data_IF_858374231070
#
_entry.id   IF_858374231070
#
_cell.length_a   1.000
_cell.length_b   1.000
_cell.length_c   1.000
_cell.angle_alpha   90.00
_cell.angle_beta   90.00
_cell.angle_gamma   90.00
#
_symmetry.space_group_name_H-M   'P 1'
#
loop_
_entity.id
_entity.type
_entity.pdbx_description
1 polymer ?
#
# COMPACT_ATOMS: atom_id res chain seq x y z
N UNK A 1 -14.76 -8.85 5.60
CA UNK A 1 -13.09 -7.31 5.50
C UNK A 1 -12.18 -7.87 6.65
N UNK A 2 -11.03 -8.51 5.98
CA UNK A 2 -9.90 -9.09 6.59
C UNK A 2 -9.06 -8.01 7.07
N UNK A 3 -9.22 -8.30 8.44
CA UNK A 3 -8.43 -6.89 9.51
C UNK A 3 -6.86 -7.06 9.09
N UNK A 4 -6.71 -5.66 8.41
CA UNK A 4 -4.62 -5.71 7.94
C UNK A 4 -3.98 -5.78 9.44
N UNK A 5 -3.00 -6.97 9.17
CA UNK A 5 -1.96 -6.87 10.37
C UNK A 5 -0.92 -5.75 10.74
N UNK A 6 -1.04 -4.85 11.82
CA UNK A 6 0.04 -3.82 11.74
C UNK A 6 1.46 -4.42 12.42
N UNK A 7 2.24 -4.09 11.78
CA UNK A 7 4.00 -4.32 12.16
C UNK A 7 4.22 -3.46 13.43
N UNK A 8 5.06 -4.13 14.30
CA UNK A 8 5.87 -2.98 15.34
C UNK A 8 6.36 -1.91 14.77
N UNK A 9 6.79 -0.80 15.65
CA UNK A 9 6.76 0.36 14.64
C UNK A 9 5.65 1.32 13.52
N UNK A 10 4.98 0.98 13.72
CA UNK A 10 3.52 1.55 13.27
C UNK A 10 3.49 1.21 11.47
N UNK A 11 4.30 0.43 11.23
CA UNK A 11 4.16 -0.26 10.02
C UNK A 11 3.09 -1.02 9.54
N UNK A 12 2.43 -1.48 8.60
CA UNK A 12 1.22 -2.45 7.67
C UNK A 12 1.71 -3.27 6.99
N UNK A 13 0.28 -4.16 6.35
CA UNK A 13 0.43 -4.90 5.82
C UNK A 13 -0.62 -5.48 5.01
N UNK A 14 0.00 -5.31 4.01
CA UNK A 14 -1.47 -5.00 2.48
C UNK A 14 -1.46 -6.84 1.87
N UNK A 15 -2.64 -7.45 1.79
CA UNK A 15 -2.51 -8.61 1.19
C UNK A 15 -2.50 -8.45 -0.21
N UNK A 16 -1.66 -9.14 -1.30
CA UNK A 16 -1.82 -9.07 -2.54
C UNK A 16 -3.07 -9.79 -2.75
N UNK A 17 -3.87 -9.55 -3.96
CA UNK A 17 -5.01 -9.68 -4.68
C UNK A 17 -5.06 -11.18 -5.60
N UNK A 18 -3.53 -11.32 -6.17
CA UNK A 18 -2.93 -12.62 -6.47
C UNK A 18 -3.45 -13.61 -5.35
N UNK A 19 -2.83 -13.67 -4.23
CA UNK A 19 -2.89 -14.34 -3.54
C UNK A 19 -1.39 -15.39 -3.16
N UNK A 20 -1.25 -16.16 -3.04
CA UNK A 20 0.26 -16.88 -2.89
C UNK A 20 1.07 -16.29 -1.41
N UNK A 21 -0.01 -16.22 -0.23
CA UNK A 21 1.65 -15.30 0.88
C UNK A 21 2.29 -14.07 -0.08
N UNK A 22 1.65 -13.33 -0.97
CA UNK A 22 1.96 -12.15 -1.12
C UNK A 22 1.68 -11.27 -0.24
N UNK A 23 2.27 -10.23 0.30
CA UNK A 23 2.02 -9.25 0.72
C UNK A 23 2.93 -7.87 0.21
N UNK A 24 2.44 -6.71 0.32
CA UNK A 24 2.92 -5.34 0.29
C UNK A 24 3.27 -5.00 1.85
N UNK A 25 4.94 -4.40 2.11
CA UNK A 25 4.80 -4.13 3.44
C UNK A 25 5.20 -2.44 3.83
N UNK A 26 4.75 -1.55 4.29
CA UNK A 26 4.80 -0.19 4.65
C UNK A 26 5.55 -0.52 5.61
N UNK A 27 6.73 0.31 6.06
CA UNK A 27 7.74 0.07 7.33
C UNK A 27 8.12 2.01 6.99
N UNK A 28 8.40 2.38 8.40
CA UNK A 28 8.69 4.00 8.53
C UNK A 28 10.12 4.01 9.23
N UNK A 29 10.99 4.67 8.76
CA UNK A 29 12.02 4.67 8.76
C UNK A 29 12.17 6.66 9.10
N UNK A 30 11.93 6.88 10.76
CA UNK A 30 11.73 8.40 11.13
C UNK A 30 12.95 8.71 11.28
N UNK A 31 13.87 8.10 11.44
CA UNK A 31 15.65 8.77 11.29
C UNK A 31 15.98 8.80 10.10
N UNK A 32 15.66 8.53 9.21
CA UNK A 32 15.41 8.46 7.77
C UNK A 32 15.36 9.44 6.94
N UNK A 33 13.97 9.19 6.98
CA UNK A 33 12.95 10.69 6.78
C UNK A 33 12.43 9.32 5.45
N UNK A 34 12.21 8.20 5.72
CA UNK A 34 11.60 7.59 4.39
C UNK A 34 10.75 6.79 4.78
N UNK A 35 9.43 6.28 4.11
CA UNK A 35 8.95 4.93 4.17
C UNK A 35 9.07 3.65 2.66
N UNK A 36 9.35 2.98 3.52
CA UNK A 36 9.37 2.05 2.56
C UNK A 36 8.35 0.52 2.41
N UNK A 37 8.27 0.29 0.86
CA UNK A 37 6.98 -0.26 0.29
C UNK A 37 7.94 -1.46 -0.26
N UNK A 38 7.78 -2.48 0.36
CA UNK A 38 8.28 -3.86 0.23
C UNK A 38 7.40 -4.93 -0.42
N UNK A 39 7.61 -5.37 -1.47
CA UNK A 39 6.73 -6.59 -1.79
C UNK A 39 7.39 -7.98 -1.74
N UNK A 40 6.87 -8.31 -0.54
CA UNK A 40 7.08 -9.82 -0.13
C UNK A 40 6.32 -11.00 -0.82
N UNK A 41 7.12 -12.20 -0.78
CA UNK A 41 6.70 -14.02 -1.16
C UNK A 41 6.77 -14.57 0.00
N UNK A 42 5.80 -15.01 0.77
CA UNK A 42 6.06 -16.09 2.03
C UNK A 42 6.84 -15.11 3.07
N UNK A 43 8.12 -15.43 2.72
CA UNK A 43 9.63 -14.64 3.80
C UNK A 43 10.54 -14.55 2.90
N UNK A 44 10.24 -13.84 1.95
CA UNK A 44 11.52 -13.47 0.81
C UNK A 44 11.03 -12.18 0.44
N UNK A 45 11.78 -11.17 0.43
CA UNK A 45 11.73 -9.87 0.01
C UNK A 45 12.53 -10.03 -1.68
N UNK A 46 11.35 -9.49 -2.33
CA UNK A 46 10.93 -9.75 -3.93
C UNK A 46 11.35 -8.39 -4.25
N UNK A 47 11.28 -7.23 -3.96
CA UNK A 47 10.92 -6.05 -4.61
C UNK A 47 10.87 -4.87 -3.17
N UNK A 48 11.86 -3.88 -3.60
CA UNK A 48 11.45 -2.50 -2.64
C UNK A 48 11.37 -1.32 -3.11
N UNK A 49 10.54 -0.51 -2.87
CA UNK A 49 10.48 0.99 -2.99
C UNK A 49 11.16 2.21 -2.14
N UNK A 50 11.82 3.14 -1.87
CA UNK A 50 11.73 3.89 -0.98
C UNK A 50 11.32 5.40 -1.12
N UNK A 51 10.13 6.02 -0.26
CA UNK A 51 9.51 7.11 -0.53
C UNK A 51 10.06 7.96 0.15
N UNK A 52 10.45 9.25 0.02
CA UNK A 52 10.46 10.42 1.10
C UNK A 52 8.55 10.66 1.78
N UNK A 53 9.24 10.60 2.85
CA UNK A 53 7.90 11.13 3.78
C UNK A 53 6.59 12.34 3.30
N UNK A 54 7.68 13.02 2.65
CA UNK A 54 6.72 14.49 2.29
C UNK A 54 6.27 14.37 0.93
N UNK A 55 6.79 12.95 0.10
CA UNK A 55 6.25 12.42 -0.86
C UNK A 55 5.05 11.69 -0.57
N UNK A 56 4.72 11.45 0.64
CA UNK A 56 3.54 10.17 1.26
C UNK A 56 2.28 10.78 0.88
N UNK A 57 1.68 12.39 1.31
CA UNK A 57 0.59 13.09 0.98
C UNK A 57 0.27 12.56 -0.65
N UNK A 58 1.13 12.57 -1.21
CA UNK A 58 0.88 12.44 -2.83
C UNK A 58 0.31 11.18 -3.40
N UNK A 59 1.27 10.33 -3.29
CA UNK A 59 0.74 8.86 -3.26
C UNK A 59 -0.79 8.78 -2.63
N UNK A 60 -0.70 9.43 -1.70
CA UNK A 60 -2.01 9.21 -0.63
C UNK A 60 -3.38 9.62 -1.71
N UNK A 61 -3.17 10.65 -2.35
CA UNK A 61 -4.01 11.16 -2.77
C UNK A 61 -4.02 10.91 -4.44
N UNK A 62 -3.21 10.36 -4.94
CA UNK A 62 -3.15 9.08 -6.05
C UNK A 62 -4.48 8.04 -5.96
N UNK A 63 -3.88 7.42 -4.98
CA UNK A 63 -4.45 6.69 -4.27
C UNK A 63 -5.89 6.72 -4.34
N UNK A 64 -6.80 7.80 -3.60
CA UNK A 64 -7.53 9.09 -3.30
C UNK A 64 -8.48 8.79 -4.88
N UNK A 65 -7.98 9.43 -5.82
CA UNK A 65 -8.44 9.95 -6.73
C UNK A 65 -8.66 8.69 -7.57
N UNK A 66 -7.74 7.55 -7.44
CA UNK A 66 -8.05 6.30 -8.62
C UNK A 66 -9.39 5.32 -7.72
N UNK A 67 -9.65 5.68 -6.66
CA UNK A 67 -10.64 4.91 -5.98
C UNK A 67 -11.65 5.89 -6.19
N UNK A 68 -11.80 7.08 -6.38
CA UNK A 68 -13.18 7.75 -6.31
C UNK A 68 -13.48 7.43 -8.28
N UNK A 69 -12.62 7.17 -9.19
CA UNK A 69 -12.81 7.19 -10.58
C UNK A 69 -13.77 5.90 -10.65
N UNK A 70 -12.89 4.79 -9.74
CA UNK A 70 -13.58 3.48 -9.76
C UNK A 70 -15.03 3.12 -9.21
N UNK A 71 -15.81 4.46 -7.80
CA UNK A 71 -17.22 4.64 -7.66
C UNK A 71 -17.58 4.84 -8.74
N UNK A 72 -17.10 6.13 -9.35
CA UNK A 72 -17.82 6.82 -10.59
C UNK A 72 -18.36 5.92 -11.45
N UNK A 73 -17.07 4.61 -12.11
CA UNK A 73 -17.13 3.81 -13.09
C UNK A 73 -18.49 3.07 -12.81
N UNK A 74 -18.50 2.55 -11.18
CA UNK A 74 -19.71 1.15 -11.02
C UNK A 74 -20.42 1.90 -11.00
N UNK A 75 -20.78 3.15 -10.36
CA UNK A 75 -21.87 4.00 -10.37
C UNK A 75 -22.67 4.54 -11.56
N UNK A 76 -22.45 4.83 -12.35
CA UNK A 76 -22.89 5.20 -14.27
C UNK A 76 -23.16 3.80 -14.46
N UNK A 77 -24.47 3.36 -14.80
CA UNK A 77 -25.31 2.45 -14.80
C UNK A 77 -25.02 2.90 -17.07
N UNK A 78 -24.48 1.88 -17.47
CA UNK A 78 -24.25 2.08 -19.00
C UNK A 78 -25.60 2.47 -19.80
N UNK A 79 -25.63 3.36 -19.93
CA UNK A 79 -26.27 4.13 -20.70
C UNK A 79 -26.77 3.50 -22.07
#
# INVERSE_FOLDING_TARGET
MQSVPRLPRGGVIVLDARGDDRALRVTWHHEADLVVLSLWRENVCTGSFRLAVDEVPDLIDALRAGLGATYDATRSPAS
#
